data_IF_300381866480
#
_entry.id   IF_300381866480
#
_cell.length_a   1.000
_cell.length_b   1.000
_cell.length_c   1.000
_cell.angle_alpha   90.00
_cell.angle_beta   90.00
_cell.angle_gamma   90.00
#
_symmetry.space_group_name_H-M   'P 1'
#
loop_
_entity.id
_entity.type
_entity.pdbx_description
1 polymer ?
2 non-polymer ?
3 non-polymer ?
4 non-polymer ?
5 water ?
#
# COMPACT_ATOMS: atom_id res chain seq x y z
N UNK A 1 -9.73 23.00 23.61
CA UNK A 1 -8.68 23.38 24.57
C UNK A 1 -8.20 22.18 25.37
N UNK A 2 -7.00 21.70 25.06
CA UNK A 2 -6.44 20.58 25.78
C UNK A 2 -5.67 20.99 27.03
N UNK A 3 -5.40 22.29 27.21
CA UNK A 3 -4.75 22.81 28.41
C UNK A 3 -3.48 22.04 28.74
N UNK A 4 -2.67 21.77 27.71
CA UNK A 4 -1.39 21.13 27.87
C UNK A 4 -1.40 19.62 27.68
N UNK A 5 -2.54 18.97 27.84
CA UNK A 5 -2.61 17.51 27.73
C UNK A 5 -2.42 17.05 26.29
N UNK A 6 -1.92 15.83 26.13
CA UNK A 6 -1.78 15.22 24.81
C UNK A 6 -3.05 14.47 24.43
N UNK A 7 -3.50 14.67 23.21
CA UNK A 7 -4.43 13.75 22.56
C UNK A 7 -4.05 13.71 21.09
N UNK A 8 -3.44 12.61 20.67
CA UNK A 8 -2.98 12.44 19.30
C UNK A 8 -4.07 11.79 18.47
N UNK A 9 -4.27 12.29 17.27
CA UNK A 9 -5.17 11.66 16.32
C UNK A 9 -4.32 11.19 15.15
N UNK A 10 -4.47 9.90 14.79
CA UNK A 10 -3.85 9.29 13.63
C UNK A 10 -4.92 9.09 12.58
N UNK A 11 -4.73 9.67 11.39
CA UNK A 11 -5.67 9.47 10.28
C UNK A 11 -5.04 8.48 9.32
N UNK A 12 -5.54 7.26 9.34
CA UNK A 12 -5.05 6.17 8.49
C UNK A 12 -4.47 5.03 9.29
N UNK A 13 -5.02 3.82 9.12
CA UNK A 13 -4.58 2.65 9.86
C UNK A 13 -3.80 1.66 9.02
N UNK A 14 -2.84 2.18 8.27
CA UNK A 14 -1.96 1.39 7.44
C UNK A 14 -0.72 1.00 8.21
N UNK A 15 0.33 0.67 7.45
CA UNK A 15 1.61 0.32 8.07
C UNK A 15 2.10 1.45 8.97
N UNK A 16 2.00 2.69 8.50
CA UNK A 16 2.42 3.80 9.36
C UNK A 16 1.52 3.96 10.57
N UNK A 17 0.20 3.91 10.36
CA UNK A 17 -0.72 4.21 11.44
C UNK A 17 -0.73 3.17 12.55
N UNK A 18 -0.60 1.88 12.20
CA UNK A 18 -0.63 0.89 13.28
C UNK A 18 0.67 0.91 14.06
N UNK A 19 1.78 1.27 13.42
CA UNK A 19 3.03 1.43 14.16
C UNK A 19 2.94 2.61 15.11
N UNK A 20 2.42 3.75 14.62
CA UNK A 20 2.24 4.90 15.51
C UNK A 20 1.30 4.58 16.66
N UNK A 21 0.18 3.93 16.35
CA UNK A 21 -0.82 3.62 17.38
C UNK A 21 -0.26 2.67 18.41
N UNK A 22 0.50 1.67 17.94
CA UNK A 22 1.09 0.70 18.86
C UNK A 22 2.08 1.36 19.79
N UNK A 23 2.89 2.29 19.28
CA UNK A 23 3.83 2.97 20.16
C UNK A 23 3.12 3.90 21.15
N UNK A 24 2.11 4.64 20.67
CA UNK A 24 1.37 5.52 21.57
C UNK A 24 0.68 4.71 22.66
N UNK A 25 0.11 3.55 22.29
CA UNK A 25 -0.51 2.66 23.27
C UNK A 25 0.48 2.19 24.32
N UNK A 26 1.71 1.84 23.90
CA UNK A 26 2.70 1.36 24.87
C UNK A 26 3.23 2.48 25.77
N UNK A 27 3.22 3.72 25.29
CA UNK A 27 3.60 4.86 26.12
C UNK A 27 2.46 5.35 27.02
N UNK A 28 1.25 4.80 26.86
CA UNK A 28 0.04 5.24 27.56
C UNK A 28 -0.32 6.69 27.22
N UNK A 29 -0.08 7.11 25.98
CA UNK A 29 -0.39 8.47 25.56
C UNK A 29 -1.80 8.44 24.97
N UNK A 30 -2.71 9.32 25.40
CA UNK A 30 -4.06 9.31 24.82
C UNK A 30 -4.03 9.54 23.32
N UNK A 31 -4.77 8.70 22.60
CA UNK A 31 -4.81 8.83 21.14
C UNK A 31 -6.07 8.18 20.63
N UNK A 32 -6.40 8.51 19.39
CA UNK A 32 -7.46 7.87 18.62
C UNK A 32 -6.92 7.55 17.24
N UNK A 33 -7.01 6.29 16.82
CA UNK A 33 -6.66 5.90 15.46
C UNK A 33 -7.94 5.79 14.64
N UNK A 34 -7.94 6.43 13.48
CA UNK A 34 -9.10 6.48 12.60
C UNK A 34 -8.76 5.79 11.28
N UNK A 35 -9.63 4.88 10.85
CA UNK A 35 -9.50 4.25 9.55
C UNK A 35 -10.89 3.95 9.01
N UNK A 36 -11.03 4.00 7.69
CA UNK A 36 -12.34 3.73 7.10
C UNK A 36 -12.73 2.26 7.17
N UNK A 37 -11.75 1.34 7.19
CA UNK A 37 -12.02 -0.09 7.31
C UNK A 37 -12.12 -0.51 8.78
N UNK A 38 -12.56 -1.74 9.03
CA UNK A 38 -12.53 -2.27 10.38
C UNK A 38 -11.28 -3.09 10.66
N UNK A 39 -10.39 -3.25 9.68
CA UNK A 39 -9.18 -4.03 9.89
C UNK A 39 -8.02 -3.47 9.09
N UNK A 40 -6.82 -3.63 9.65
CA UNK A 40 -5.60 -3.37 8.92
C UNK A 40 -5.47 -4.34 7.74
N UNK A 41 -4.98 -3.82 6.61
CA UNK A 41 -4.76 -4.61 5.40
C UNK A 41 -3.27 -4.73 5.12
N UNK A 42 -2.74 -5.95 5.20
CA UNK A 42 -1.32 -6.18 4.88
C UNK A 42 -1.22 -6.25 3.35
N UNK A 43 -1.22 -5.08 2.71
CA UNK A 43 -1.49 -5.05 1.28
C UNK A 43 -0.29 -5.49 0.44
N UNK A 44 0.88 -5.62 1.06
CA UNK A 44 2.02 -6.24 0.41
C UNK A 44 1.68 -7.66 -0.02
N UNK A 45 0.75 -8.31 0.68
CA UNK A 45 0.38 -9.67 0.33
C UNK A 45 -0.90 -9.76 -0.47
N UNK A 46 -1.40 -8.64 -1.00
CA UNK A 46 -2.71 -8.65 -1.63
C UNK A 46 -2.71 -9.44 -2.94
N UNK A 47 -1.58 -9.51 -3.64
CA UNK A 47 -1.54 -10.25 -4.89
C UNK A 47 -1.49 -11.77 -4.63
N UNK A 48 -0.69 -12.21 -3.66
CA UNK A 48 -0.78 -13.60 -3.20
C UNK A 48 -2.18 -13.94 -2.72
N UNK A 49 -2.85 -13.01 -2.03
CA UNK A 49 -4.23 -13.28 -1.64
C UNK A 49 -5.19 -13.31 -2.83
N UNK A 50 -4.76 -12.89 -4.02
CA UNK A 50 -5.63 -13.00 -5.20
C UNK A 50 -5.48 -14.30 -5.96
N UNK A 51 -4.54 -15.17 -5.58
CA UNK A 51 -4.30 -16.40 -6.32
C UNK A 51 -4.29 -17.65 -5.42
N UNK A 52 -4.22 -17.49 -4.10
CA UNK A 52 -4.09 -18.65 -3.22
C UNK A 52 -5.34 -18.77 -2.35
N UNK A 53 -6.10 -19.84 -2.54
CA UNK A 53 -7.28 -20.10 -1.72
C UNK A 53 -6.91 -20.11 -0.24
N UNK A 54 -7.75 -19.49 0.58
CA UNK A 54 -7.57 -19.49 2.01
C UNK A 54 -6.54 -18.51 2.53
N UNK A 55 -5.81 -17.80 1.66
CA UNK A 55 -4.74 -16.93 2.13
C UNK A 55 -5.24 -15.57 2.62
N UNK A 56 -6.39 -15.09 2.13
CA UNK A 56 -6.78 -13.70 2.41
C UNK A 56 -6.99 -13.43 3.90
N UNK A 57 -7.46 -14.43 4.65
CA UNK A 57 -7.71 -14.24 6.08
C UNK A 57 -6.43 -13.93 6.86
N UNK A 58 -5.27 -14.18 6.28
CA UNK A 58 -3.99 -13.81 6.88
C UNK A 58 -3.59 -12.37 6.58
N UNK A 59 -4.35 -11.65 5.75
CA UNK A 59 -3.95 -10.32 5.34
C UNK A 59 -4.83 -9.22 5.91
N UNK A 60 -5.82 -9.55 6.75
CA UNK A 60 -6.66 -8.55 7.42
C UNK A 60 -6.63 -8.79 8.93
N UNK A 61 -6.38 -7.71 9.70
CA UNK A 61 -6.21 -7.82 11.15
C UNK A 61 -7.13 -6.81 11.85
N UNK A 62 -8.05 -7.29 12.68
CA UNK A 62 -9.00 -6.42 13.36
C UNK A 62 -8.30 -5.31 14.16
N UNK A 63 -8.73 -4.06 13.92
CA UNK A 63 -8.22 -2.94 14.72
C UNK A 63 -8.69 -3.03 16.17
N UNK A 64 -9.99 -3.27 16.36
CA UNK A 64 -10.56 -3.12 17.70
C UNK A 64 -10.00 -4.18 18.66
N UNK A 65 -9.65 -5.36 18.14
CA UNK A 65 -9.05 -6.38 19.00
C UNK A 65 -7.74 -5.87 19.59
N UNK A 66 -6.96 -5.15 18.80
CA UNK A 66 -5.67 -4.67 19.29
C UNK A 66 -5.82 -3.36 20.04
N UNK A 67 -6.65 -2.45 19.53
CA UNK A 67 -6.66 -1.09 20.08
C UNK A 67 -7.92 -0.72 20.87
N UNK A 68 -9.02 -1.46 20.71
CA UNK A 68 -10.22 -1.26 21.54
C UNK A 68 -10.64 0.20 21.45
N UNK A 69 -10.86 0.90 22.57
CA UNK A 69 -11.46 2.24 22.52
C UNK A 69 -10.52 3.30 21.98
N UNK A 70 -9.28 2.95 21.69
CA UNK A 70 -8.36 3.85 21.00
C UNK A 70 -8.54 3.81 19.49
N UNK A 71 -9.48 3.01 18.99
CA UNK A 71 -9.78 2.94 17.57
C UNK A 71 -11.22 3.41 17.31
N UNK A 72 -11.40 4.19 16.24
CA UNK A 72 -12.73 4.53 15.74
C UNK A 72 -12.73 4.41 14.23
N UNK A 73 -13.58 3.53 13.70
CA UNK A 73 -13.81 3.45 12.26
C UNK A 73 -14.56 4.70 11.78
N UNK A 74 -14.10 5.25 10.67
CA UNK A 74 -14.78 6.40 10.08
C UNK A 74 -14.01 6.91 8.88
N UNK A 75 -14.68 7.77 8.12
CA UNK A 75 -14.12 8.37 6.91
C UNK A 75 -13.83 9.84 7.18
N UNK A 76 -12.56 10.21 7.17
CA UNK A 76 -12.19 11.60 7.45
C UNK A 76 -12.39 12.43 6.18
N UNK A 77 -13.19 13.48 6.27
CA UNK A 77 -13.52 14.31 5.12
C UNK A 77 -12.82 15.67 5.15
N UNK A 78 -12.06 15.98 6.19
CA UNK A 78 -11.42 17.28 6.25
C UNK A 78 -10.82 17.52 7.61
N UNK A 79 -9.99 18.56 7.66
CA UNK A 79 -9.25 18.92 8.86
C UNK A 79 -9.53 20.39 9.14
N UNK A 80 -10.10 20.68 10.32
CA UNK A 80 -10.37 22.04 10.79
C UNK A 80 -9.16 22.53 11.56
N UNK A 81 -8.26 23.25 10.88
CA UNK A 81 -6.98 23.59 11.48
C UNK A 81 -7.12 24.64 12.57
N UNK A 82 -7.99 25.63 12.37
CA UNK A 82 -8.12 26.71 13.35
C UNK A 82 -8.59 26.18 14.69
N UNK A 83 -9.51 25.21 14.69
CA UNK A 83 -10.04 24.64 15.92
C UNK A 83 -9.50 23.24 16.20
N UNK A 84 -8.48 22.81 15.47
CA UNK A 84 -7.75 21.58 15.73
C UNK A 84 -8.69 20.39 15.90
N UNK A 85 -9.45 20.12 14.84
CA UNK A 85 -10.42 19.04 14.85
C UNK A 85 -10.25 18.20 13.59
N UNK A 86 -10.48 16.90 13.72
CA UNK A 86 -10.54 15.99 12.58
C UNK A 86 -12.01 15.73 12.28
N UNK A 87 -12.43 16.02 11.05
CA UNK A 87 -13.83 16.01 10.65
C UNK A 87 -14.17 14.68 9.99
N UNK A 88 -15.11 13.95 10.58
CA UNK A 88 -15.55 12.65 10.07
C UNK A 88 -16.81 12.81 9.24
N UNK A 89 -16.98 11.92 8.27
CA UNK A 89 -18.26 11.82 7.60
C UNK A 89 -19.34 11.46 8.61
N UNK A 90 -20.51 12.08 8.48
CA UNK A 90 -21.55 11.96 9.45
C UNK A 90 -21.63 13.14 10.40
N UNK A 91 -20.57 13.93 10.51
CA UNK A 91 -20.57 15.13 11.30
C UNK A 91 -19.78 15.07 12.58
N UNK A 92 -19.23 13.90 12.94
CA UNK A 92 -18.49 13.80 14.19
C UNK A 92 -17.13 14.49 14.04
N UNK A 93 -16.61 14.98 15.17
CA UNK A 93 -15.35 15.71 15.18
C UNK A 93 -14.44 15.17 16.28
N UNK A 94 -13.16 15.04 15.95
CA UNK A 94 -12.15 14.54 16.88
C UNK A 94 -11.12 15.62 17.20
N UNK A 95 -11.07 16.14 18.42
CA UNK A 95 -10.05 17.15 18.76
C UNK A 95 -8.68 16.53 18.98
N UNK A 96 -7.64 17.31 18.68
CA UNK A 96 -6.27 16.81 18.81
C UNK A 96 -5.34 17.90 19.29
N UNK A 97 -4.28 17.49 19.98
CA UNK A 97 -3.15 18.37 20.21
C UNK A 97 -2.07 18.14 19.17
N UNK A 98 -1.98 16.93 18.66
CA UNK A 98 -1.05 16.55 17.60
C UNK A 98 -1.78 15.67 16.60
N UNK A 99 -1.44 15.85 15.33
CA UNK A 99 -2.07 15.12 14.23
C UNK A 99 -1.02 14.36 13.45
N UNK A 100 -1.27 13.07 13.21
CA UNK A 100 -0.42 12.24 12.39
C UNK A 100 -1.23 11.83 11.17
N UNK A 101 -0.79 12.26 9.99
CA UNK A 101 -1.47 11.90 8.75
C UNK A 101 -0.76 10.71 8.11
N UNK A 102 -1.50 9.62 7.93
CA UNK A 102 -0.94 8.36 7.48
C UNK A 102 -1.90 7.71 6.49
N UNK A 103 -2.35 8.50 5.51
CA UNK A 103 -3.48 8.13 4.65
C UNK A 103 -3.11 7.23 3.49
N UNK A 104 -1.83 6.94 3.27
CA UNK A 104 -1.43 5.97 2.25
C UNK A 104 -1.78 6.37 0.83
N UNK A 105 -2.00 5.34 0.00
CA UNK A 105 -2.29 5.47 -1.42
C UNK A 105 -3.58 4.72 -1.79
N UNK A 106 -4.18 5.14 -2.89
CA UNK A 106 -5.37 4.54 -3.46
C UNK A 106 -5.07 4.01 -4.87
N UNK A 107 -5.77 2.96 -5.27
CA UNK A 107 -5.57 2.41 -6.59
C UNK A 107 -6.51 1.26 -6.84
N UNK A 108 -6.37 0.60 -8.00
CA UNK A 108 -7.29 -0.51 -8.34
C UNK A 108 -7.12 -1.72 -7.44
N UNK A 109 -8.26 -2.33 -7.11
CA UNK A 109 -8.31 -3.70 -6.64
C UNK A 109 -7.72 -4.61 -7.72
N UNK A 110 -7.02 -5.69 -7.34
CA UNK A 110 -6.74 -6.22 -5.99
C UNK A 110 -5.58 -5.56 -5.25
N UNK A 111 -4.72 -4.80 -5.91
CA UNK A 111 -3.50 -4.30 -5.28
C UNK A 111 -3.74 -3.35 -4.12
N UNK A 112 -4.90 -2.68 -4.09
CA UNK A 112 -5.31 -1.81 -2.99
C UNK A 112 -6.77 -2.14 -2.65
N UNK A 113 -7.11 -2.03 -1.37
CA UNK A 113 -8.48 -2.28 -0.92
C UNK A 113 -8.91 -1.15 0.00
N UNK A 114 -9.60 -0.17 -0.52
CA UNK A 114 -10.00 0.99 0.27
C UNK A 114 -11.50 1.14 0.22
N UNK A 115 -12.18 0.19 0.84
CA UNK A 115 -13.63 0.19 0.90
C UNK A 115 -14.04 0.20 2.36
N UNK A 116 -15.15 0.86 2.65
CA UNK A 116 -15.76 0.66 3.96
C UNK A 116 -16.45 -0.69 3.93
N UNK A 117 -16.06 -1.58 4.83
CA UNK A 117 -16.72 -2.87 4.94
C UNK A 117 -16.14 -3.63 6.11
N UNK A 118 -16.73 -4.78 6.36
CA UNK A 118 -16.32 -5.60 7.48
C UNK A 118 -15.15 -6.50 7.08
N UNK A 119 -14.52 -7.06 8.10
CA UNK A 119 -13.40 -7.96 7.88
C UNK A 119 -13.79 -9.16 7.01
N UNK A 120 -15.00 -9.70 7.21
CA UNK A 120 -15.37 -10.88 6.43
C UNK A 120 -15.71 -10.53 4.99
N UNK A 121 -16.33 -9.38 4.74
CA UNK A 121 -16.56 -8.94 3.36
C UNK A 121 -15.25 -8.69 2.63
N UNK A 122 -14.26 -8.10 3.30
CA UNK A 122 -12.96 -7.84 2.67
C UNK A 122 -12.26 -9.14 2.29
N UNK A 123 -12.19 -10.08 3.24
CA UNK A 123 -11.62 -11.39 2.99
C UNK A 123 -12.33 -12.07 1.80
N UNK A 124 -13.66 -12.00 1.79
CA UNK A 124 -14.43 -12.61 0.70
C UNK A 124 -14.17 -11.95 -0.65
N UNK A 125 -13.85 -10.66 -0.67
CA UNK A 125 -13.53 -10.03 -1.96
C UNK A 125 -12.27 -10.63 -2.56
N UNK A 126 -11.30 -11.01 -1.73
CA UNK A 126 -10.08 -11.64 -2.25
C UNK A 126 -10.34 -13.11 -2.56
N UNK A 127 -11.14 -13.82 -1.75
CA UNK A 127 -11.53 -15.18 -2.13
C UNK A 127 -12.31 -15.20 -3.43
N UNK A 128 -13.18 -14.21 -3.65
CA UNK A 128 -13.88 -14.11 -4.92
C UNK A 128 -12.91 -13.88 -6.07
N UNK A 129 -11.91 -13.02 -5.85
CA UNK A 129 -10.86 -12.79 -6.85
C UNK A 129 -10.15 -14.09 -7.19
N UNK A 130 -9.76 -14.86 -6.18
CA UNK A 130 -9.14 -16.17 -6.42
C UNK A 130 -10.05 -17.03 -7.30
N UNK A 131 -11.37 -17.03 -7.05
CA UNK A 131 -12.27 -17.85 -7.87
C UNK A 131 -12.33 -17.34 -9.31
N UNK A 132 -12.21 -16.03 -9.55
CA UNK A 132 -12.21 -15.57 -10.95
C UNK A 132 -10.94 -16.03 -11.66
N UNK A 133 -9.78 -15.92 -10.98
CA UNK A 133 -8.54 -16.41 -11.55
C UNK A 133 -8.65 -17.90 -11.84
N UNK A 134 -9.26 -18.67 -10.92
CA UNK A 134 -9.34 -20.11 -11.12
C UNK A 134 -10.22 -20.47 -12.31
N UNK A 135 -11.29 -19.72 -12.54
CA UNK A 135 -12.17 -20.02 -13.67
C UNK A 135 -11.56 -19.66 -15.02
N UNK A 136 -10.52 -18.83 -15.04
CA UNK A 136 -10.07 -18.11 -16.23
C UNK A 136 -8.85 -18.80 -16.81
N UNK A 137 -8.97 -19.35 -18.02
CA UNK A 137 -7.81 -19.95 -18.67
C UNK A 137 -6.85 -18.88 -19.18
N UNK A 138 -7.38 -17.77 -19.71
CA UNK A 138 -6.63 -16.69 -20.31
C UNK A 138 -6.82 -15.44 -19.46
N UNK A 139 -5.72 -14.79 -19.07
CA UNK A 139 -5.74 -13.64 -18.16
C UNK A 139 -4.83 -12.54 -18.69
N UNK A 140 -5.29 -11.30 -18.61
CA UNK A 140 -4.50 -10.14 -19.01
C UNK A 140 -4.25 -9.29 -17.76
N UNK A 141 -2.99 -8.98 -17.50
CA UNK A 141 -2.62 -7.97 -16.52
C UNK A 141 -2.23 -6.71 -17.26
N UNK A 142 -2.84 -5.58 -16.90
CA UNK A 142 -2.56 -4.30 -17.54
C UNK A 142 -1.69 -3.48 -16.61
N UNK A 143 -0.51 -3.10 -17.09
CA UNK A 143 0.42 -2.28 -16.32
C UNK A 143 1.56 -3.14 -15.84
N UNK A 144 2.78 -2.84 -16.30
CA UNK A 144 3.95 -3.59 -15.95
C UNK A 144 4.87 -2.82 -15.03
N UNK A 145 4.28 -2.06 -14.11
CA UNK A 145 5.01 -1.55 -12.97
C UNK A 145 5.36 -2.70 -12.05
N UNK A 146 5.87 -2.35 -10.87
CA UNK A 146 6.27 -3.42 -9.95
C UNK A 146 5.07 -4.27 -9.53
N UNK A 147 3.87 -3.68 -9.42
CA UNK A 147 2.70 -4.48 -9.04
C UNK A 147 2.30 -5.44 -10.16
N UNK A 148 2.28 -4.96 -11.39
CA UNK A 148 1.87 -5.81 -12.49
C UNK A 148 2.80 -6.97 -12.72
N UNK A 149 4.11 -6.75 -12.61
CA UNK A 149 5.04 -7.87 -12.81
C UNK A 149 4.89 -8.89 -11.69
N UNK A 150 4.57 -8.43 -10.47
CA UNK A 150 4.29 -9.38 -9.40
C UNK A 150 2.98 -10.12 -9.66
N UNK A 151 1.93 -9.42 -10.09
CA UNK A 151 0.65 -10.08 -10.33
C UNK A 151 0.78 -11.18 -11.37
N UNK A 152 1.44 -10.87 -12.49
CA UNK A 152 1.60 -11.85 -13.56
C UNK A 152 2.44 -13.04 -13.11
N UNK A 153 3.51 -12.76 -12.37
CA UNK A 153 4.36 -13.83 -11.89
C UNK A 153 3.63 -14.73 -10.90
N UNK A 154 2.80 -14.13 -10.04
CA UNK A 154 2.05 -14.91 -9.07
C UNK A 154 1.10 -15.87 -9.77
N UNK A 155 0.36 -15.38 -10.78
CA UNK A 155 -0.58 -16.23 -11.50
C UNK A 155 0.13 -17.40 -12.17
N UNK A 156 1.25 -17.13 -12.87
CA UNK A 156 1.92 -18.21 -13.59
C UNK A 156 2.63 -19.17 -12.63
N UNK A 157 3.00 -18.70 -11.44
CA UNK A 157 3.63 -19.62 -10.48
C UNK A 157 2.60 -20.54 -9.84
N UNK A 158 1.45 -20.00 -9.45
CA UNK A 158 0.40 -20.85 -8.86
C UNK A 158 -0.33 -21.70 -9.91
N UNK A 159 -0.46 -21.19 -11.14
CA UNK A 159 -1.23 -21.84 -12.19
C UNK A 159 -0.44 -21.91 -13.48
N UNK A 160 0.60 -22.74 -13.54
CA UNK A 160 1.44 -22.78 -14.76
C UNK A 160 0.66 -23.02 -16.03
N UNK A 161 -0.49 -23.70 -15.92
CA UNK A 161 -1.28 -24.03 -17.11
C UNK A 161 -2.10 -22.86 -17.63
N UNK A 162 -2.17 -21.72 -16.94
CA UNK A 162 -2.94 -20.60 -17.49
C UNK A 162 -2.09 -19.81 -18.48
N UNK A 163 -2.78 -19.08 -19.36
CA UNK A 163 -2.15 -18.21 -20.33
C UNK A 163 -2.23 -16.79 -19.81
N UNK A 164 -1.09 -16.15 -19.59
CA UNK A 164 -1.03 -14.85 -18.94
C UNK A 164 -0.28 -13.88 -19.84
N UNK A 165 -0.91 -12.75 -20.12
CA UNK A 165 -0.28 -11.70 -20.90
C UNK A 165 -0.19 -10.46 -20.04
N UNK A 166 0.98 -9.83 -20.04
CA UNK A 166 1.22 -8.58 -19.34
C UNK A 166 1.39 -7.50 -20.39
N UNK A 167 0.58 -6.45 -20.30
CA UNK A 167 0.61 -5.36 -21.27
C UNK A 167 1.09 -4.10 -20.55
N UNK A 168 2.17 -3.50 -21.05
CA UNK A 168 2.87 -2.42 -20.38
C UNK A 168 3.17 -1.30 -21.38
N UNK A 169 2.96 -0.06 -20.95
CA UNK A 169 3.09 1.09 -21.84
C UNK A 169 4.53 1.51 -22.07
N UNK A 170 5.45 1.12 -21.19
CA UNK A 170 6.87 1.45 -21.34
C UNK A 170 7.61 0.30 -22.00
N UNK A 171 8.88 0.54 -22.35
CA UNK A 171 9.70 -0.52 -22.93
C UNK A 171 10.37 -1.38 -21.87
N UNK A 172 10.55 -0.85 -20.66
CA UNK A 172 11.13 -1.60 -19.54
C UNK A 172 10.11 -1.75 -18.42
N UNK A 173 10.26 -2.85 -17.67
CA UNK A 173 9.34 -3.25 -16.62
C UNK A 173 9.77 -2.68 -15.27
N UNK A 174 8.79 -2.51 -14.37
CA UNK A 174 9.01 -2.10 -12.99
C UNK A 174 9.64 -0.71 -12.89
N UNK A 175 9.99 -0.28 -11.67
CA UNK A 175 10.26 1.13 -11.39
C UNK A 175 11.42 1.69 -12.20
N UNK A 176 11.20 2.89 -12.74
CA UNK A 176 12.26 3.64 -13.40
C UNK A 176 13.45 3.85 -12.48
N UNK A 177 13.24 3.84 -11.17
CA UNK A 177 14.33 4.14 -10.26
C UNK A 177 15.25 2.94 -10.01
N UNK A 178 14.87 1.74 -10.43
CA UNK A 178 15.63 0.54 -10.10
C UNK A 178 16.93 0.46 -10.90
N UNK A 179 17.89 -0.28 -10.35
CA UNK A 179 19.07 -0.65 -11.12
C UNK A 179 18.66 -1.30 -12.44
N UNK A 180 19.26 -0.92 -13.57
CA UNK A 180 18.91 -1.59 -14.84
C UNK A 180 19.04 -3.10 -14.79
N UNK A 181 20.07 -3.62 -14.10
CA UNK A 181 20.21 -5.06 -13.96
C UNK A 181 18.98 -5.68 -13.31
N UNK A 182 18.37 -4.97 -12.36
CA UNK A 182 17.17 -5.50 -11.73
C UNK A 182 16.02 -5.53 -12.73
N UNK A 183 15.85 -4.48 -13.51
CA UNK A 183 14.72 -4.40 -14.44
C UNK A 183 14.84 -5.44 -15.55
N UNK A 184 16.06 -5.68 -16.01
CA UNK A 184 16.27 -6.72 -17.02
C UNK A 184 15.99 -8.10 -16.45
N UNK A 185 16.39 -8.34 -15.20
CA UNK A 185 16.16 -9.65 -14.62
C UNK A 185 14.68 -9.90 -14.42
N UNK A 186 13.92 -8.86 -14.06
CA UNK A 186 12.47 -9.02 -13.93
C UNK A 186 11.88 -9.53 -15.24
N UNK A 187 12.28 -8.90 -16.35
CA UNK A 187 11.84 -9.32 -17.67
C UNK A 187 12.20 -10.78 -17.94
N UNK A 188 13.47 -11.14 -17.69
CA UNK A 188 13.90 -12.49 -18.04
C UNK A 188 13.17 -13.54 -17.20
N UNK A 189 12.80 -13.21 -15.96
CA UNK A 189 12.08 -14.17 -15.13
C UNK A 189 10.64 -14.32 -15.62
N UNK A 190 9.97 -13.21 -15.96
CA UNK A 190 8.62 -13.34 -16.49
C UNK A 190 8.62 -14.19 -17.76
N UNK A 191 9.59 -13.95 -18.65
CA UNK A 191 9.65 -14.74 -19.89
C UNK A 191 9.92 -16.21 -19.60
N UNK A 192 10.83 -16.50 -18.68
CA UNK A 192 11.08 -17.90 -18.33
C UNK A 192 9.87 -18.57 -17.69
N UNK A 193 9.04 -17.81 -16.96
CA UNK A 193 7.80 -18.38 -16.43
C UNK A 193 6.73 -18.55 -17.49
N UNK A 194 6.93 -18.03 -18.70
CA UNK A 194 5.94 -18.18 -19.76
C UNK A 194 4.93 -17.06 -19.87
N UNK A 195 5.13 -15.95 -19.15
CA UNK A 195 4.26 -14.79 -19.31
C UNK A 195 4.54 -14.18 -20.67
N UNK A 196 3.48 -13.90 -21.42
CA UNK A 196 3.63 -13.19 -22.69
C UNK A 196 3.67 -11.69 -22.40
N UNK A 197 4.67 -11.02 -22.96
CA UNK A 197 4.91 -9.61 -22.66
C UNK A 197 4.54 -8.78 -23.89
N UNK A 198 3.66 -7.82 -23.71
CA UNK A 198 3.37 -6.83 -24.75
C UNK A 198 3.86 -5.48 -24.23
N UNK A 199 5.09 -5.12 -24.60
CA UNK A 199 5.74 -3.91 -24.13
C UNK A 199 5.53 -2.75 -25.11
N UNK A 200 5.65 -1.52 -24.59
CA UNK A 200 5.40 -0.29 -25.34
C UNK A 200 4.00 -0.27 -25.97
N UNK A 201 3.00 -0.73 -25.22
CA UNK A 201 1.60 -0.71 -25.67
C UNK A 201 0.69 -0.29 -24.52
N UNK A 202 -0.26 0.58 -24.82
CA UNK A 202 -1.23 1.06 -23.83
C UNK A 202 -2.61 0.47 -24.15
N UNK A 203 -3.20 -0.20 -23.16
CA UNK A 203 -4.56 -0.70 -23.35
C UNK A 203 -5.50 0.49 -23.45
N UNK A 204 -6.33 0.51 -24.50
CA UNK A 204 -7.07 1.70 -24.88
C UNK A 204 -8.58 1.61 -24.70
N UNK A 205 -9.15 0.45 -24.40
CA UNK A 205 -10.59 0.35 -24.21
C UNK A 205 -10.95 0.00 -22.76
N UNK A 206 -10.22 0.60 -21.80
CA UNK A 206 -10.37 0.22 -20.39
C UNK A 206 -11.79 0.44 -19.88
N UNK A 207 -12.44 1.52 -20.34
CA UNK A 207 -13.80 1.81 -19.89
C UNK A 207 -14.80 0.74 -20.31
N UNK A 208 -14.50 0.03 -21.39
CA UNK A 208 -15.41 -0.96 -21.95
C UNK A 208 -15.11 -2.36 -21.47
N UNK A 209 -14.19 -2.53 -20.53
CA UNK A 209 -13.78 -3.87 -20.16
C UNK A 209 -14.39 -4.27 -18.82
N UNK A 210 -14.96 -5.46 -18.72
CA UNK A 210 -15.26 -6.03 -17.40
C UNK A 210 -13.96 -6.29 -16.66
N UNK A 211 -13.88 -5.84 -15.42
CA UNK A 211 -12.67 -5.93 -14.62
C UNK A 211 -12.85 -6.94 -13.49
N UNK A 212 -11.80 -7.69 -13.21
CA UNK A 212 -11.77 -8.62 -12.08
C UNK A 212 -12.91 -9.63 -12.12
N UNK A 213 -13.40 -9.97 -13.31
CA UNK A 213 -14.51 -10.92 -13.42
C UNK A 213 -14.29 -11.82 -14.62
N UNK A 214 -14.46 -13.13 -14.41
CA UNK A 214 -14.39 -14.07 -15.51
C UNK A 214 -15.51 -13.83 -16.52
N UNK A 215 -15.17 -13.90 -17.78
CA UNK A 215 -16.12 -13.91 -18.88
C UNK A 215 -15.62 -14.91 -19.91
N UNK A 216 -16.56 -15.52 -20.63
CA UNK A 216 -16.18 -16.45 -21.69
C UNK A 216 -15.31 -15.77 -22.74
N UNK A 217 -15.56 -14.48 -23.01
CA UNK A 217 -14.76 -13.78 -24.01
C UNK A 217 -14.70 -12.29 -23.73
N UNK A 218 -13.47 -11.75 -23.71
CA UNK A 218 -13.20 -10.32 -23.54
C UNK A 218 -12.11 -9.96 -24.55
N UNK A 219 -12.31 -8.88 -25.30
CA UNK A 219 -11.33 -8.41 -26.26
C UNK A 219 -10.67 -7.16 -25.71
N UNK A 220 -9.36 -7.25 -25.47
CA UNK A 220 -8.56 -6.12 -25.03
C UNK A 220 -7.95 -5.48 -26.26
N UNK A 221 -8.01 -4.15 -26.34
CA UNK A 221 -7.41 -3.42 -27.44
C UNK A 221 -6.30 -2.53 -26.93
N UNK A 222 -5.29 -2.31 -27.78
CA UNK A 222 -4.24 -1.35 -27.49
C UNK A 222 -4.21 -0.27 -28.56
N UNK A 223 -3.53 0.83 -28.25
CA UNK A 223 -3.44 1.98 -29.14
C UNK A 223 -2.63 1.71 -30.40
N UNK A 224 -1.92 0.59 -30.48
CA UNK A 224 -1.23 0.19 -31.70
C UNK A 224 -2.05 -0.81 -32.52
N UNK A 225 -3.31 -1.05 -32.16
CA UNK A 225 -4.12 -2.00 -32.89
C UNK A 225 -3.95 -3.45 -32.50
N UNK A 226 -3.15 -3.76 -31.49
CA UNK A 226 -3.08 -5.14 -31.01
C UNK A 226 -4.37 -5.49 -30.26
N UNK A 227 -4.87 -6.70 -30.52
CA UNK A 227 -6.10 -7.20 -29.92
C UNK A 227 -5.79 -8.51 -29.24
N UNK A 228 -6.22 -8.65 -27.98
CA UNK A 228 -5.95 -9.82 -27.17
C UNK A 228 -7.28 -10.34 -26.65
N UNK A 229 -7.62 -11.58 -27.00
CA UNK A 229 -8.76 -12.28 -26.40
C UNK A 229 -8.38 -12.88 -25.05
N UNK A 230 -9.27 -12.73 -24.05
CA UNK A 230 -8.96 -13.17 -22.70
C UNK A 230 -10.25 -13.49 -21.94
N UNK A 231 -10.09 -14.14 -20.78
CA UNK A 231 -11.21 -14.42 -19.87
C UNK A 231 -11.27 -13.48 -18.69
N UNK A 232 -10.18 -12.76 -18.39
CA UNK A 232 -10.09 -11.97 -17.15
C UNK A 232 -9.11 -10.83 -17.38
N UNK A 233 -9.49 -9.62 -16.93
CA UNK A 233 -8.61 -8.46 -17.00
C UNK A 233 -8.34 -7.97 -15.59
N UNK A 234 -7.07 -7.86 -15.24
CA UNK A 234 -6.63 -7.33 -13.94
C UNK A 234 -5.83 -6.07 -14.17
N UNK A 235 -6.20 -5.00 -13.45
CA UNK A 235 -5.55 -3.71 -13.59
C UNK A 235 -4.47 -3.53 -12.52
N UNK A 236 -3.23 -3.34 -12.95
CA UNK A 236 -2.17 -2.87 -12.07
C UNK A 236 -1.59 -1.57 -12.62
N UNK A 237 -2.44 -0.57 -12.79
CA UNK A 237 -2.14 0.59 -13.62
C UNK A 237 -1.59 1.76 -12.84
N UNK A 238 -1.47 1.67 -11.52
CA UNK A 238 -0.82 2.69 -10.74
C UNK A 238 -1.68 3.16 -9.58
N UNK A 239 -1.07 4.00 -8.74
CA UNK A 239 -1.72 4.44 -7.53
C UNK A 239 -1.57 5.96 -7.43
N UNK A 240 -2.37 6.56 -6.54
CA UNK A 240 -2.37 7.98 -6.28
C UNK A 240 -2.37 8.18 -4.78
N UNK A 241 -1.64 9.19 -4.31
CA UNK A 241 -1.69 9.56 -2.90
C UNK A 241 -3.14 9.83 -2.52
N UNK A 242 -3.53 9.32 -1.35
CA UNK A 242 -4.90 9.47 -0.89
C UNK A 242 -4.95 10.72 -0.02
N UNK A 243 -5.02 11.87 -0.71
CA UNK A 243 -5.12 13.19 -0.09
C UNK A 243 -6.53 13.53 0.34
N UNK A 244 -7.42 12.54 0.37
CA UNK A 244 -8.83 12.78 0.66
C UNK A 244 -9.02 13.56 1.95
N UNK A 245 -8.43 13.06 3.04
CA UNK A 245 -8.73 13.59 4.38
C UNK A 245 -8.23 15.02 4.58
N UNK A 246 -7.16 15.41 3.89
CA UNK A 246 -6.49 16.65 4.24
C UNK A 246 -6.38 17.65 3.10
N UNK A 247 -6.88 17.32 1.90
CA UNK A 247 -6.57 18.08 0.70
C UNK A 247 -6.87 19.57 0.87
N UNK A 248 -8.09 19.89 1.28
CA UNK A 248 -8.46 21.30 1.37
C UNK A 248 -7.68 22.02 2.46
N UNK A 249 -7.53 21.39 3.64
CA UNK A 249 -6.92 22.05 4.77
C UNK A 249 -5.47 22.40 4.52
N UNK A 250 -4.74 21.57 3.77
CA UNK A 250 -3.30 21.74 3.63
C UNK A 250 -2.87 22.02 2.19
N UNK A 251 -3.77 22.59 1.38
CA UNK A 251 -3.45 22.82 -0.03
C UNK A 251 -2.17 23.61 -0.20
N UNK A 252 -1.88 24.52 0.75
CA UNK A 252 -0.66 25.33 0.67
C UNK A 252 0.61 24.47 0.67
N UNK A 253 0.65 23.42 1.50
CA UNK A 253 1.88 22.70 1.78
C UNK A 253 1.93 21.33 1.09
N UNK A 254 1.22 21.16 -0.03
CA UNK A 254 1.17 19.90 -0.75
C UNK A 254 2.21 19.88 -1.86
N UNK A 255 2.86 18.74 -2.02
CA UNK A 255 3.75 18.59 -3.15
C UNK A 255 2.93 18.40 -4.43
N UNK A 256 3.62 18.33 -5.56
CA UNK A 256 2.96 17.83 -6.76
C UNK A 256 2.40 16.44 -6.50
N UNK A 257 3.22 15.55 -5.90
CA UNK A 257 2.81 14.17 -5.61
C UNK A 257 1.42 14.04 -4.99
N UNK A 258 0.91 15.10 -4.35
CA UNK A 258 -0.22 15.00 -3.47
C UNK A 258 0.16 14.77 -2.03
N UNK A 259 1.42 14.47 -1.78
CA UNK A 259 1.97 14.30 -0.46
C UNK A 259 2.10 15.64 0.25
N UNK A 260 2.38 15.58 1.55
CA UNK A 260 2.61 16.76 2.36
C UNK A 260 4.11 16.98 2.49
N UNK A 261 4.54 18.23 2.27
CA UNK A 261 5.95 18.54 2.51
C UNK A 261 6.24 18.53 4.00
N UNK A 262 7.45 18.12 4.34
CA UNK A 262 7.85 17.88 5.72
C UNK A 262 9.34 18.14 5.80
N UNK A 263 9.81 18.48 7.00
CA UNK A 263 11.23 18.61 7.25
C UNK A 263 11.79 17.23 7.61
N UNK A 264 13.05 17.15 8.03
CA UNK A 264 13.64 15.86 8.36
C UNK A 264 13.08 15.26 9.66
N UNK A 265 12.28 16.03 10.41
CA UNK A 265 11.57 15.53 11.58
C UNK A 265 10.14 15.09 11.28
N UNK A 266 9.70 15.19 10.02
CA UNK A 266 8.38 14.73 9.54
C UNK A 266 7.21 15.59 10.00
N UNK A 267 7.48 16.80 10.54
CA UNK A 267 6.42 17.76 10.80
C UNK A 267 5.98 18.36 9.48
N UNK A 268 4.68 18.61 9.31
CA UNK A 268 4.25 19.19 8.04
C UNK A 268 4.68 20.65 8.01
N UNK A 269 5.09 21.12 6.83
CA UNK A 269 5.59 22.49 6.67
C UNK A 269 4.58 23.49 7.19
N UNK A 270 5.07 24.45 7.99
CA UNK A 270 4.22 25.44 8.63
C UNK A 270 3.56 24.98 9.92
N UNK A 271 3.81 23.75 10.34
CA UNK A 271 3.24 23.22 11.58
C UNK A 271 4.35 22.55 12.38
N UNK A 272 4.19 22.55 13.70
CA UNK A 272 5.08 21.78 14.55
C UNK A 272 4.37 20.63 15.24
N UNK A 273 3.05 20.57 15.19
CA UNK A 273 2.27 19.50 15.81
C UNK A 273 1.52 18.64 14.79
N UNK A 274 1.82 18.78 13.51
CA UNK A 274 1.24 17.93 12.47
C UNK A 274 2.38 17.19 11.80
N UNK A 275 2.26 15.87 11.73
CA UNK A 275 3.25 15.02 11.09
C UNK A 275 2.58 14.26 9.95
N UNK A 276 3.37 13.92 8.94
CA UNK A 276 2.94 13.04 7.87
C UNK A 276 3.91 11.88 7.76
N UNK A 277 3.38 10.66 7.63
CA UNK A 277 4.20 9.47 7.62
C UNK A 277 3.74 8.55 6.51
N UNK A 278 4.65 7.73 6.01
CA UNK A 278 4.29 6.77 4.98
C UNK A 278 4.09 7.43 3.62
N UNK A 279 3.24 6.80 2.80
CA UNK A 279 3.06 7.24 1.42
C UNK A 279 2.63 8.70 1.32
N UNK A 280 1.85 9.21 2.26
CA UNK A 280 1.36 10.58 2.14
C UNK A 280 2.40 11.64 2.49
N UNK A 281 3.55 11.26 3.04
CA UNK A 281 4.62 12.23 3.27
C UNK A 281 5.43 12.45 1.98
N UNK A 282 5.92 13.67 1.79
CA UNK A 282 6.70 14.00 0.60
C UNK A 282 8.18 13.79 0.88
N UNK A 283 8.60 12.53 0.79
CA UNK A 283 10.01 12.18 0.88
C UNK A 283 10.48 11.73 -0.51
N UNK A 284 11.81 11.73 -0.67
CA UNK A 284 12.41 11.41 -1.97
C UNK A 284 12.51 9.91 -2.22
N UNK A 285 12.39 9.10 -1.17
CA UNK A 285 12.40 7.65 -1.26
C UNK A 285 11.11 7.16 -1.93
N UNK A 286 11.05 5.90 -2.35
CA UNK A 286 9.80 5.36 -2.90
C UNK A 286 8.84 5.00 -1.77
N UNK A 287 7.61 4.73 -2.15
CA UNK A 287 6.55 4.52 -1.19
C UNK A 287 6.61 3.08 -0.69
N UNK A 288 7.11 2.88 0.52
CA UNK A 288 7.36 1.55 1.06
C UNK A 288 6.72 1.38 2.43
N UNK A 289 6.24 0.17 2.69
CA UNK A 289 5.62 -0.12 3.99
C UNK A 289 6.61 0.00 5.13
N UNK A 290 7.83 -0.49 4.95
CA UNK A 290 8.78 -0.43 6.04
C UNK A 290 9.18 1.02 6.38
N UNK A 291 9.24 1.89 5.37
CA UNK A 291 9.49 3.32 5.64
C UNK A 291 8.32 3.95 6.39
N UNK A 292 7.09 3.55 6.06
CA UNK A 292 5.93 4.01 6.81
C UNK A 292 6.11 3.76 8.29
N UNK A 293 6.55 2.55 8.66
CA UNK A 293 6.74 2.25 10.08
C UNK A 293 7.88 3.04 10.71
N UNK A 294 8.94 3.30 9.94
CA UNK A 294 10.04 4.11 10.47
C UNK A 294 9.66 5.57 10.63
N UNK A 295 8.85 6.10 9.71
CA UNK A 295 8.32 7.44 9.93
C UNK A 295 7.46 7.48 11.18
N UNK A 296 6.71 6.41 11.42
CA UNK A 296 5.86 6.35 12.60
C UNK A 296 6.68 6.45 13.88
N UNK A 297 7.77 5.69 13.97
CA UNK A 297 8.65 5.80 15.14
C UNK A 297 9.15 7.21 15.29
N UNK A 298 9.54 7.84 14.18
CA UNK A 298 10.11 9.18 14.24
C UNK A 298 9.07 10.20 14.70
N UNK A 299 7.85 10.10 14.17
CA UNK A 299 6.82 11.09 14.48
C UNK A 299 6.42 11.03 15.95
N UNK A 300 6.11 9.82 16.43
CA UNK A 300 5.74 9.64 17.83
C UNK A 300 6.87 10.11 18.75
N UNK A 301 8.09 9.66 18.48
CA UNK A 301 9.25 10.10 19.25
C UNK A 301 9.35 11.62 19.29
N UNK A 302 9.09 12.28 18.16
CA UNK A 302 9.22 13.74 18.12
C UNK A 302 8.07 14.42 18.85
N UNK A 303 6.87 13.85 18.84
CA UNK A 303 5.81 14.37 19.70
C UNK A 303 6.27 14.36 21.16
N UNK A 304 6.77 13.21 21.63
CA UNK A 304 7.28 13.14 23.00
C UNK A 304 8.49 14.07 23.19
N UNK A 305 9.44 14.03 22.25
CA UNK A 305 10.64 14.86 22.41
C UNK A 305 10.30 16.33 22.43
N UNK A 306 9.27 16.74 21.68
CA UNK A 306 8.88 18.15 21.71
C UNK A 306 8.36 18.52 23.08
N UNK A 307 7.60 17.62 23.73
CA UNK A 307 7.06 17.91 25.05
C UNK A 307 8.18 17.91 26.10
N UNK A 308 9.22 17.11 25.92
CA UNK A 308 10.34 17.05 26.85
C UNK A 308 11.45 18.06 26.55
N UNK A 309 11.24 18.97 25.60
CA UNK A 309 12.26 19.95 25.19
C UNK A 309 13.58 19.26 24.86
N UNK A 310 13.48 18.11 24.20
CA UNK A 310 14.62 17.36 23.70
C UNK A 310 14.76 17.56 22.19
N UNK A 311 15.96 17.35 21.65
CA UNK A 311 16.13 17.46 20.19
C UNK A 311 15.39 16.36 19.45
N UNK A 312 14.95 16.69 18.24
CA UNK A 312 14.08 15.81 17.46
C UNK A 312 14.91 14.81 16.65
N UNK A 313 14.39 13.60 16.54
CA UNK A 313 15.00 12.58 15.72
C UNK A 313 14.86 12.93 14.23
N UNK A 314 15.82 12.48 13.44
CA UNK A 314 15.95 12.88 12.04
C UNK A 314 15.89 11.66 11.13
N UNK A 315 15.19 11.81 10.00
CA UNK A 315 15.02 10.76 8.99
C UNK A 315 16.04 10.95 7.88
N UNK A 316 16.90 9.94 7.67
CA UNK A 316 18.00 10.03 6.72
C UNK A 316 17.94 8.89 5.72
N UNK A 317 17.48 9.13 4.49
CA UNK A 317 17.42 8.04 3.50
C UNK A 317 18.82 7.56 3.13
N UNK A 318 18.88 6.32 2.67
CA UNK A 318 20.08 5.78 2.07
C UNK A 318 19.71 5.29 0.70
N UNK A 319 20.54 4.43 0.11
CA UNK A 319 20.25 3.97 -1.23
C UNK A 319 19.00 3.08 -1.25
N UNK A 320 18.49 2.89 -2.45
CA UNK A 320 17.17 2.28 -2.65
C UNK A 320 17.18 0.79 -2.27
N UNK A 321 16.26 0.41 -1.38
CA UNK A 321 15.91 -0.99 -1.16
C UNK A 321 14.56 -1.26 -1.81
N UNK A 322 14.50 -2.28 -2.66
CA UNK A 322 13.27 -2.55 -3.41
C UNK A 322 13.30 -4.01 -3.85
N UNK A 323 12.38 -4.82 -3.33
CA UNK A 323 12.36 -6.26 -3.61
C UNK A 323 11.08 -6.61 -4.34
N UNK A 324 11.22 -7.33 -5.45
CA UNK A 324 10.09 -7.80 -6.23
C UNK A 324 10.02 -9.31 -6.08
N UNK A 325 8.94 -9.80 -5.49
CA UNK A 325 8.68 -11.23 -5.50
C UNK A 325 8.13 -11.61 -6.86
N UNK A 326 8.56 -12.75 -7.37
CA UNK A 326 8.09 -13.23 -8.67
C UNK A 326 7.45 -14.59 -8.40
N UNK A 327 6.25 -14.58 -7.83
CA UNK A 327 5.68 -15.80 -7.31
C UNK A 327 6.43 -16.26 -6.07
N UNK A 328 5.96 -17.35 -5.48
CA UNK A 328 6.52 -17.74 -4.20
C UNK A 328 7.91 -18.36 -4.31
N UNK A 329 8.35 -18.73 -5.51
CA UNK A 329 9.63 -19.41 -5.65
C UNK A 329 10.72 -18.55 -6.30
N UNK A 330 10.54 -17.23 -6.41
CA UNK A 330 11.46 -16.47 -7.25
C UNK A 330 11.36 -14.99 -6.89
N UNK A 331 12.29 -14.21 -7.42
CA UNK A 331 12.31 -12.78 -7.15
C UNK A 331 13.64 -12.17 -7.52
N UNK A 332 13.69 -10.84 -7.45
CA UNK A 332 14.94 -10.11 -7.66
C UNK A 332 14.72 -8.71 -7.09
N UNK A 333 15.83 -8.02 -6.81
CA UNK A 333 15.72 -6.65 -6.34
C UNK A 333 17.07 -6.12 -5.91
N UNK A 334 17.01 -5.13 -5.04
CA UNK A 334 18.21 -4.46 -4.56
C UNK A 334 18.02 -4.09 -3.09
N UNK A 335 19.09 -4.25 -2.32
CA UNK A 335 19.09 -3.88 -0.91
C UNK A 335 20.11 -2.78 -0.74
N UNK A 336 19.65 -1.60 -0.32
CA UNK A 336 20.49 -0.42 -0.12
C UNK A 336 21.37 -0.15 -1.35
N UNK A 337 20.80 -0.29 -2.53
CA UNK A 337 21.49 0.21 -3.69
C UNK A 337 22.32 -0.79 -4.45
N UNK A 338 22.35 -2.04 -4.03
CA UNK A 338 23.01 -3.06 -4.84
C UNK A 338 22.10 -4.27 -5.05
N UNK A 339 22.42 -4.99 -6.13
CA UNK A 339 21.64 -6.12 -6.61
C UNK A 339 21.65 -7.27 -5.61
N UNK A 340 20.47 -7.84 -5.37
CA UNK A 340 20.34 -9.09 -4.65
C UNK A 340 19.57 -10.08 -5.51
N UNK A 341 19.99 -11.34 -5.45
CA UNK A 341 19.53 -12.36 -6.37
C UNK A 341 18.24 -13.05 -5.94
N UNK A 342 17.98 -14.16 -6.62
CA UNK A 342 16.67 -14.82 -6.54
C UNK A 342 16.50 -15.60 -5.25
N UNK A 343 17.54 -16.32 -4.83
CA UNK A 343 17.48 -16.99 -3.54
C UNK A 343 17.25 -15.98 -2.42
N UNK A 344 17.97 -14.85 -2.46
CA UNK A 344 17.85 -13.86 -1.40
C UNK A 344 16.43 -13.30 -1.33
N UNK A 345 15.88 -12.90 -2.47
CA UNK A 345 14.55 -12.32 -2.50
C UNK A 345 13.50 -13.36 -2.11
N UNK A 346 13.63 -14.59 -2.62
CA UNK A 346 12.71 -15.66 -2.22
C UNK A 346 12.68 -15.81 -0.71
N UNK A 347 13.84 -15.91 -0.06
CA UNK A 347 13.87 -16.08 1.39
C UNK A 347 13.41 -14.83 2.13
N UNK A 348 13.82 -13.64 1.68
CA UNK A 348 13.48 -12.42 2.40
C UNK A 348 12.03 -12.02 2.21
N UNK A 349 11.52 -12.08 0.97
CA UNK A 349 10.18 -11.58 0.67
C UNK A 349 9.22 -12.62 0.13
N UNK A 350 9.59 -13.37 -0.93
CA UNK A 350 8.59 -14.08 -1.72
C UNK A 350 7.84 -15.15 -0.91
N UNK A 351 8.49 -15.79 0.05
CA UNK A 351 7.84 -16.90 0.75
C UNK A 351 6.72 -16.42 1.67
N UNK A 352 7.00 -15.44 2.55
CA UNK A 352 6.03 -15.02 3.55
C UNK A 352 5.48 -13.61 3.34
N UNK A 353 6.08 -12.82 2.44
CA UNK A 353 5.62 -11.46 2.10
C UNK A 353 5.47 -10.57 3.33
N UNK A 354 6.33 -10.81 4.32
CA UNK A 354 6.41 -10.04 5.57
C UNK A 354 5.16 -10.14 6.42
N UNK A 355 4.29 -11.11 6.15
CA UNK A 355 2.97 -11.16 6.80
C UNK A 355 3.11 -11.25 8.32
N UNK A 356 4.06 -12.05 8.82
CA UNK A 356 4.17 -12.24 10.26
C UNK A 356 4.48 -10.94 11.01
N UNK A 357 5.18 -9.99 10.37
CA UNK A 357 5.57 -8.77 11.10
C UNK A 357 4.36 -7.93 11.47
N UNK A 358 3.28 -8.01 10.69
CA UNK A 358 2.07 -7.24 10.97
C UNK A 358 1.28 -7.88 12.10
N UNK A 359 1.12 -9.21 12.09
CA UNK A 359 0.50 -9.89 13.22
C UNK A 359 1.28 -9.62 14.50
N UNK A 360 2.61 -9.60 14.43
CA UNK A 360 3.40 -9.30 15.63
C UNK A 360 3.13 -7.87 16.10
N UNK A 361 3.18 -6.88 15.19
CA UNK A 361 2.90 -5.50 15.58
C UNK A 361 1.54 -5.40 16.27
N UNK A 362 0.53 -6.06 15.72
CA UNK A 362 -0.83 -6.03 16.26
C UNK A 362 -1.02 -6.95 17.44
N UNK A 363 0.02 -7.70 17.83
CA UNK A 363 -0.06 -8.63 18.95
C UNK A 363 -1.30 -9.52 18.82
N UNK A 364 -1.47 -10.05 17.63
CA UNK A 364 -2.50 -11.04 17.36
C UNK A 364 -1.87 -12.21 16.63
N UNK A 365 -2.59 -13.32 16.62
CA UNK A 365 -2.18 -14.54 15.96
C UNK A 365 -3.11 -14.82 14.79
N UNK A 366 -2.57 -15.12 13.62
CA UNK A 366 -3.41 -15.26 12.42
C UNK A 366 -4.32 -16.47 12.54
N UNK A 367 -5.47 -16.44 11.86
CA UNK A 367 -6.37 -17.58 11.95
C UNK A 367 -5.92 -18.69 10.98
#
# INVERSE_FOLDING_TARGET
PHMGALHVVIVGGGFGGIAAASQLQALNVPFMLVDMKDSFHHNVAALRASVETGFAKKTFISYSVTFKDNFRQGLVVGIDLKNQMVLLQGGEALPFSHLILATGSTGPFPGKFNEVSSQQAAIQAYEDMVRQVQRSRFIVVVGGGSAGVEMAAEIKTEYPEKEVTLIHSQVALADKELLPSVRQEVKEILLRKGVQLLLSERVSNLEELPLNEYREYIKVQTDKGTEVATNLVILCTGIKINSSAYRKAFESRLASSGALRVNEHLQVEGHSNVYAIGDCADVRTPKMAYLAGLHANIAVANIVNSVKQRPLQAYKPGALTFLLSMGRNDGVGQISGFYVGRLMVRLTKSRDLFVSTSWKTMRQSPP
#
